data_IF_336056517986
#
_entry.id   IF_336056517986
#
_cell.length_a   1.000
_cell.length_b   1.000
_cell.length_c   1.000
_cell.angle_alpha   90.00
_cell.angle_beta   90.00
_cell.angle_gamma   90.00
#
_symmetry.space_group_name_H-M   'P 1'
#
loop_
_entity.id
_entity.type
_entity.pdbx_description
1 polymer ?
#
# COMPACT_ATOMS: atom_id res chain seq x y z
N UNK A 1 34.64 -33.07 -49.17
CA UNK A 1 35.87 -34.24 -49.22
C UNK A 1 36.15 -33.28 -48.01
N UNK A 2 36.55 -34.15 -46.93
CA UNK A 2 37.21 -34.92 -46.03
C UNK A 2 37.98 -34.04 -45.40
N UNK A 3 37.86 -34.13 -43.75
CA UNK A 3 38.55 -34.90 -42.98
C UNK A 3 37.82 -35.20 -41.66
N UNK A 4 37.62 -36.44 -41.39
CA UNK A 4 36.76 -36.69 -40.21
C UNK A 4 37.36 -37.68 -39.01
N UNK A 5 36.46 -37.34 -37.87
CA UNK A 5 36.29 -38.36 -37.28
C UNK A 5 37.68 -38.33 -36.10
N UNK A 6 36.75 -38.75 -34.50
CA UNK A 6 37.89 -38.79 -33.33
C UNK A 6 37.74 -38.11 -32.80
N UNK A 7 37.30 -37.97 -31.15
CA UNK A 7 37.11 -39.63 -30.20
C UNK A 7 35.83 -38.77 -29.31
N UNK A 8 35.49 -40.11 -29.47
CA UNK A 8 33.97 -40.33 -28.44
C UNK A 8 34.47 -41.56 -27.50
N UNK A 9 33.84 -41.40 -25.99
CA UNK A 9 34.07 -42.30 -24.89
C UNK A 9 34.85 -41.65 -23.95
N UNK A 10 34.51 -41.69 -22.61
CA UNK A 10 34.04 -42.45 -22.15
C UNK A 10 33.11 -41.74 -20.36
N UNK A 11 32.28 -42.28 -20.66
CA UNK A 11 30.94 -41.89 -19.03
C UNK A 11 31.34 -43.16 -18.47
N UNK A 12 31.27 -42.92 -17.05
CA UNK A 12 31.18 -43.80 -15.86
C UNK A 12 29.80 -44.64 -15.69
N UNK A 13 29.71 -45.79 -15.09
CA UNK A 13 28.23 -46.64 -15.13
C UNK A 13 27.71 -45.89 -13.99
N UNK A 14 26.19 -46.47 -14.27
CA UNK A 14 25.08 -46.60 -13.40
C UNK A 14 25.15 -47.54 -12.43
N UNK A 15 25.34 -47.40 -11.13
CA UNK A 15 25.39 -48.38 -10.55
C UNK A 15 24.17 -48.74 -9.42
N UNK A 16 23.23 -49.96 -9.97
CA UNK A 16 22.52 -51.34 -9.33
C UNK A 16 21.52 -50.48 -7.90
N UNK A 17 20.43 -51.00 -8.62
CA UNK A 17 19.37 -50.72 -7.50
C UNK A 17 19.54 -51.99 -6.92
N UNK A 18 19.16 -51.83 -4.92
CA UNK A 18 19.40 -52.25 -4.21
C UNK A 18 17.55 -51.94 -3.52
N UNK A 19 16.45 -53.03 -3.31
CA UNK A 19 15.33 -52.89 -2.65
C UNK A 19 15.60 -53.33 -1.31
N UNK A 20 14.76 -52.58 -0.42
CA UNK A 20 14.30 -53.20 0.75
C UNK A 20 14.30 -52.78 2.27
N UNK A 21 13.93 -52.91 3.56
CA UNK A 21 12.54 -52.90 3.43
C UNK A 21 11.67 -51.69 4.28
N UNK A 22 10.35 -51.44 4.06
CA UNK A 22 9.80 -50.74 4.98
C UNK A 22 10.01 -50.69 6.68
N UNK A 23 9.94 -49.62 7.12
CA UNK A 23 9.79 -49.28 8.59
C UNK A 23 8.67 -48.73 8.88
N UNK A 24 7.52 -49.24 9.77
CA UNK A 24 6.61 -49.32 10.56
C UNK A 24 5.98 -47.84 11.09
N UNK A 25 4.79 -47.22 10.96
CA UNK A 25 4.10 -46.62 11.27
C UNK A 25 4.15 -46.55 12.96
N UNK A 26 4.21 -45.45 13.91
CA UNK A 26 3.39 -45.43 15.26
C UNK A 26 3.26 -44.12 15.65
N UNK A 27 1.79 -43.70 16.18
CA UNK A 27 1.46 -42.78 16.44
C UNK A 27 1.19 -42.63 18.21
N UNK A 28 0.91 -41.10 18.38
CA UNK A 28 0.42 -41.22 20.04
C UNK A 28 1.60 -40.07 20.64
N UNK A 29 1.43 -39.23 21.04
CA UNK A 29 1.40 -38.66 22.45
C UNK A 29 0.12 -37.06 22.60
N UNK A 30 -0.72 -37.72 23.31
CA UNK A 30 -2.13 -36.40 23.06
C UNK A 30 -1.53 -35.56 24.65
N UNK A 31 -1.94 -34.75 24.67
CA UNK A 31 -2.40 -34.11 25.64
C UNK A 31 -1.56 -33.88 27.05
N UNK A 32 -1.66 -32.73 27.54
CA UNK A 32 -1.55 -32.50 28.90
C UNK A 32 -1.41 -30.65 29.02
N UNK A 33 -2.92 -30.45 29.63
CA UNK A 33 -3.07 -28.75 29.44
C UNK A 33 -2.91 -28.99 31.44
N UNK A 34 -2.01 -27.97 31.38
CA UNK A 34 -1.64 -27.79 33.07
C UNK A 34 -2.87 -26.38 33.50
N UNK A 35 -3.22 -26.69 34.74
CA UNK A 35 -4.49 -25.87 35.24
C UNK A 35 -4.26 -25.09 36.12
N UNK A 36 -4.37 -23.57 36.24
CA UNK A 36 -4.66 -22.33 36.96
C UNK A 36 -4.57 -23.04 38.47
N UNK A 37 -3.76 -22.11 39.14
CA UNK A 37 -4.05 -22.07 40.36
C UNK A 37 -4.94 -20.83 40.99
N UNK A 38 -6.25 -21.35 42.14
CA UNK A 38 -7.06 -20.04 42.05
C UNK A 38 -6.31 -19.53 43.46
N UNK A 39 -7.03 -18.30 43.51
CA UNK A 39 -7.23 -17.05 44.24
C UNK A 39 -7.01 -18.08 45.67
N UNK A 40 -6.21 -16.66 46.84
CA UNK A 40 -7.45 -16.09 47.89
C UNK A 40 -7.47 -14.91 48.24
N UNK A 41 -8.43 -14.52 48.45
CA UNK A 41 -9.37 -13.14 48.35
C UNK A 41 -8.31 -12.29 49.09
N UNK A 42 -7.90 -11.44 49.36
CA UNK A 42 -7.36 -10.04 50.01
C UNK A 42 -8.34 -9.46 50.36
N UNK A 43 -8.33 -9.20 52.06
CA UNK A 43 -9.46 -8.03 52.73
C UNK A 43 -9.31 -6.95 52.29
N UNK A 44 -10.70 -5.97 51.85
CA UNK A 44 -10.53 -4.52 52.54
C UNK A 44 -10.40 -4.16 53.64
N UNK A 45 -9.13 -2.59 53.27
CA UNK A 45 -9.12 -2.33 54.60
C UNK A 45 -9.35 -0.79 54.50
N UNK A 46 -10.63 -0.40 54.82
CA UNK A 46 -10.86 0.80 54.54
C UNK A 46 -9.71 1.75 56.10
N UNK A 47 -8.99 2.59 55.25
CA UNK A 47 -8.39 3.80 55.89
C UNK A 47 -8.61 5.41 55.86
N UNK A 48 -9.38 5.95 56.58
CA UNK A 48 -9.05 7.07 57.14
C UNK A 48 -8.76 8.00 56.46
N UNK A 49 -9.44 9.23 56.18
CA UNK A 49 -9.25 10.80 55.58
C UNK A 49 -8.01 11.61 55.77
N UNK A 50 -7.17 12.00 54.67
CA UNK A 50 -6.64 12.89 54.88
C UNK A 50 -7.07 13.89 53.54
N UNK A 51 -7.52 15.11 54.29
CA UNK A 51 -7.52 16.20 53.96
C UNK A 51 -6.48 17.04 53.25
N UNK A 52 -6.22 16.56 51.98
CA UNK A 52 -5.31 17.21 50.85
C UNK A 52 -5.78 17.97 50.30
N UNK A 53 -5.75 19.52 50.23
CA UNK A 53 -5.46 20.67 49.58
C UNK A 53 -5.52 20.37 48.38
N UNK A 54 -6.34 20.50 46.94
CA UNK A 54 -6.71 20.41 45.64
C UNK A 54 -5.55 21.93 45.14
N UNK A 55 -4.27 21.47 44.90
CA UNK A 55 -3.69 22.62 43.77
C UNK A 55 -3.70 21.69 42.25
N UNK A 56 -4.71 22.83 41.97
CA UNK A 56 -4.76 23.09 40.55
C UNK A 56 -4.03 22.57 39.65
N UNK A 57 -4.08 20.84 39.28
CA UNK A 57 -3.02 20.07 38.72
C UNK A 57 -3.77 21.27 37.09
N UNK A 58 -3.22 21.78 36.38
CA UNK A 58 -3.66 22.05 34.76
C UNK A 58 -3.56 20.59 34.19
N UNK A 59 -4.93 20.49 33.48
CA UNK A 59 -5.29 19.68 33.63
C UNK A 59 -4.60 18.79 31.49
N UNK A 60 -3.51 18.36 31.46
CA UNK A 60 -2.60 18.37 30.33
C UNK A 60 -3.82 18.08 29.28
N UNK A 61 -3.95 18.66 28.10
CA UNK A 61 -4.11 18.64 26.94
C UNK A 61 -3.87 17.08 27.07
N UNK A 62 -5.04 15.98 26.42
CA UNK A 62 -4.48 14.80 25.72
C UNK A 62 -3.46 14.81 24.93
N UNK A 63 -1.82 14.12 25.29
CA UNK A 63 -1.24 14.20 24.14
C UNK A 63 -1.74 12.96 23.09
N UNK A 64 -1.53 13.69 22.04
CA UNK A 64 -1.84 12.98 20.60
C UNK A 64 -1.34 11.65 20.63
N UNK A 65 -2.02 10.62 20.65
CA UNK A 65 -1.83 8.96 20.56
C UNK A 65 -1.06 8.63 19.50
N UNK A 66 -0.93 9.36 18.38
CA UNK A 66 -0.17 8.77 17.19
C UNK A 66 0.53 10.19 16.73
N UNK A 67 1.98 10.20 16.44
CA UNK A 67 3.14 11.06 15.68
C UNK A 67 4.01 10.01 15.98
N UNK A 68 3.64 9.02 15.88
CA UNK A 68 5.19 8.30 15.39
C UNK A 68 4.99 8.45 13.82
N UNK A 69 5.63 9.35 12.89
CA UNK A 69 5.90 9.66 11.36
C UNK A 69 5.71 8.10 10.98
N UNK A 70 4.08 7.51 10.07
CA UNK A 70 3.83 6.69 9.70
C UNK A 70 5.32 6.22 8.51
N UNK A 71 5.14 5.10 8.11
CA UNK A 71 6.24 4.59 7.57
C UNK A 71 5.60 4.70 5.88
N UNK A 72 6.56 5.11 5.30
CA UNK A 72 6.87 5.26 3.46
C UNK A 72 7.56 4.34 2.78
N UNK A 73 6.84 4.07 1.94
CA UNK A 73 7.62 3.11 0.75
C UNK A 73 7.57 3.51 -0.59
N UNK A 74 8.38 3.93 -1.09
CA UNK A 74 8.73 3.84 -2.93
C UNK A 74 8.27 2.72 -3.35
N UNK A 75 7.29 2.65 -4.59
CA UNK A 75 7.24 1.25 -5.24
C UNK A 75 6.83 1.79 -6.78
N UNK A 76 7.66 0.91 -7.39
CA UNK A 76 7.75 1.73 -9.35
C UNK A 76 7.47 0.65 -10.04
N UNK A 77 6.51 0.59 -10.81
CA UNK A 77 6.16 -0.07 -11.68
C UNK A 77 7.36 -0.51 -12.83
N UNK A 78 7.61 -1.25 -13.32
CA UNK A 78 8.87 -0.72 -14.72
C UNK A 78 8.32 -0.83 -15.92
N UNK A 79 9.13 -0.54 -16.97
CA UNK A 79 8.29 -0.24 -17.90
C UNK A 79 7.54 -1.43 -18.83
N UNK A 80 8.08 -2.58 -18.71
CA UNK A 80 7.29 -4.11 -18.95
C UNK A 80 6.09 -4.21 -18.40
N UNK A 81 5.83 -4.10 -16.62
CA UNK A 81 4.15 -3.30 -15.98
C UNK A 81 3.54 -2.80 -17.15
N UNK A 82 4.08 -1.54 -17.50
CA UNK A 82 3.29 -0.29 -18.08
C UNK A 82 2.82 -0.75 -19.34
N UNK A 83 3.42 -2.00 -20.45
CA UNK A 83 3.39 -1.65 -21.59
C UNK A 83 2.36 -2.74 -21.57
N UNK A 84 2.00 -3.81 -20.48
CA UNK A 84 1.51 -4.88 -20.07
C UNK A 84 -0.18 -4.42 -19.74
N UNK A 85 -0.11 -3.59 -19.54
CA UNK A 85 -1.18 -3.05 -18.90
C UNK A 85 -1.77 -3.21 -17.50
N UNK A 86 -0.60 -3.63 -16.52
CA UNK A 86 -0.57 -3.95 -15.09
C UNK A 86 -0.93 -3.11 -14.18
N UNK A 87 -0.72 -1.92 -14.19
CA UNK A 87 -1.07 -0.44 -12.97
C UNK A 87 -1.64 -0.32 -12.81
N UNK A 88 -3.42 -1.39 -12.67
CA UNK A 88 -4.58 -0.99 -12.12
C UNK A 88 -4.32 -2.57 -10.96
N UNK A 89 -4.05 -3.52 -11.74
CA UNK A 89 -3.88 -5.02 -11.01
C UNK A 89 -2.82 -4.58 -9.59
N UNK A 90 -1.25 -4.10 -10.28
CA UNK A 90 -0.49 -3.80 -9.13
C UNK A 90 -0.99 -2.89 -7.78
N UNK A 91 -1.64 -1.52 -8.15
CA UNK A 91 -2.23 -0.87 -7.19
C UNK A 91 -2.82 -1.25 -6.48
N UNK A 92 -4.41 -2.35 -6.78
CA UNK A 92 -5.26 -2.80 -6.10
C UNK A 92 -4.87 -3.95 -5.42
N UNK A 93 -3.36 -4.53 -5.94
CA UNK A 93 -3.00 -5.09 -4.41
C UNK A 93 -2.40 -4.47 -3.18
N UNK A 94 -1.99 -2.91 -3.44
CA UNK A 94 -1.86 -2.04 -2.10
C UNK A 94 -2.66 -1.50 -1.32
N UNK A 95 -3.42 -1.35 -2.60
CA UNK A 95 -4.84 -0.71 -2.28
C UNK A 95 -5.61 -2.08 -1.25
N UNK A 96 -6.41 -2.83 -1.74
CA UNK A 96 -7.13 -4.44 -1.08
C UNK A 96 -6.33 -4.63 0.44
N UNK A 97 -4.77 -4.18 0.25
CA UNK A 97 -3.76 -4.79 1.68
C UNK A 97 -4.30 -3.48 3.25
N UNK A 98 -4.93 -2.19 2.73
CA UNK A 98 -4.97 -0.91 3.10
C UNK A 98 -4.22 0.53 3.52
N UNK A 99 -2.90 -0.31 2.46
CA UNK A 99 -2.39 0.66 2.63
C UNK A 99 -2.79 2.61 1.49
N UNK A 100 -2.28 3.56 2.22
CA UNK A 100 -2.90 4.51 1.59
C UNK A 100 -1.81 4.95 0.40
N UNK A 101 -2.44 5.40 -0.67
CA UNK A 101 -1.42 6.17 -1.81
C UNK A 101 -1.55 7.39 -1.60
N UNK A 102 -0.12 7.86 -1.36
CA UNK A 102 0.61 9.41 -1.25
C UNK A 102 0.63 10.38 -2.89
N UNK A 103 1.13 9.51 -3.19
CA UNK A 103 1.55 10.10 -4.67
C UNK A 103 1.54 9.14 -5.49
N UNK A 104 1.15 9.48 -7.04
CA UNK A 104 1.20 8.28 -8.23
C UNK A 104 1.96 9.51 -9.37
N UNK A 105 2.82 8.80 -10.17
CA UNK A 105 3.41 9.48 -11.26
C UNK A 105 3.65 8.67 -12.42
N UNK A 106 3.47 8.98 -13.58
CA UNK A 106 3.51 8.42 -15.07
C UNK A 106 5.04 9.24 -15.44
N UNK A 107 5.97 9.22 -15.80
CA UNK A 107 6.55 9.33 -16.80
C UNK A 107 7.96 8.49 -17.60
N UNK A 108 8.70 9.32 -18.07
CA UNK A 108 9.42 8.68 -19.19
C UNK A 108 10.69 9.51 -18.15
N UNK A 109 11.54 7.71 -17.51
CA UNK A 109 12.57 7.67 -16.39
C UNK A 109 14.03 8.49 -17.34
N UNK A 110 14.58 9.65 -17.23
CA UNK A 110 15.63 10.24 -18.06
C UNK A 110 16.83 9.27 -17.39
N UNK A 111 17.47 9.27 -17.99
CA UNK A 111 18.99 8.16 -18.29
C UNK A 111 19.78 8.30 -16.63
N UNK A 112 19.59 9.88 -16.40
CA UNK A 112 20.48 10.47 -15.30
C UNK A 112 19.64 10.30 -13.65
N UNK A 113 18.65 9.84 -14.08
CA UNK A 113 17.67 10.00 -12.66
C UNK A 113 18.06 8.70 -12.47
N UNK A 114 17.41 7.79 -13.59
CA UNK A 114 17.91 5.53 -13.26
C UNK A 114 19.25 5.57 -13.06
N UNK A 115 20.15 6.27 -13.10
CA UNK A 115 21.61 6.26 -12.97
C UNK A 115 21.78 6.25 -11.10
N UNK A 116 21.13 7.58 -11.20
CA UNK A 116 21.43 8.01 -9.39
C UNK A 116 20.31 6.89 -8.29
N UNK A 117 18.62 6.80 -9.09
CA UNK A 117 18.43 5.38 -8.17
C UNK A 117 18.90 4.02 -8.27
N UNK A 118 19.53 3.61 -9.24
CA UNK A 118 20.78 2.69 -9.19
C UNK A 118 22.05 2.74 -8.83
N UNK A 119 22.75 3.62 -8.07
CA UNK A 119 24.09 3.91 -7.86
C UNK A 119 24.61 2.60 -7.73
N UNK A 120 23.94 2.06 -6.45
CA UNK A 120 24.25 0.87 -5.68
C UNK A 120 24.74 -0.13 -6.62
N UNK A 121 24.37 -0.24 -7.88
CA UNK A 121 24.45 -1.72 -8.48
C UNK A 121 25.32 -1.15 -9.97
N UNK A 122 25.90 0.03 -9.21
CA UNK A 122 27.02 0.33 -10.91
C UNK A 122 28.20 -0.29 -11.05
N UNK A 123 28.96 -0.95 -10.21
CA UNK A 123 29.55 -2.10 -10.03
C UNK A 123 29.52 -3.59 -11.11
N UNK A 124 27.84 -3.68 -10.94
CA UNK A 124 27.30 -4.82 -11.29
C UNK A 124 27.79 -4.90 -12.82
N UNK A 125 27.84 -6.05 -13.38
CA UNK A 125 28.09 -6.30 -15.12
C UNK A 125 26.08 -6.28 -15.58
N UNK A 126 25.02 -6.17 -15.30
CA UNK A 126 23.86 -5.62 -15.80
C UNK A 126 24.06 -4.85 -15.51
N UNK A 127 24.48 -3.56 -14.76
CA UNK A 127 23.91 -2.42 -14.81
C UNK A 127 23.66 -1.05 -16.41
N UNK A 128 24.56 -1.50 -17.43
CA UNK A 128 23.93 -0.78 -18.63
C UNK A 128 22.52 -1.70 -19.28
N UNK A 129 22.46 -2.45 -18.92
CA UNK A 129 21.09 -3.35 -19.18
C UNK A 129 19.80 -3.07 -18.16
N UNK A 130 20.50 -2.82 -17.43
CA UNK A 130 18.89 -2.03 -16.45
C UNK A 130 18.66 -0.95 -16.37
N UNK A 131 19.97 0.06 -16.96
CA UNK A 131 19.59 1.83 -17.38
C UNK A 131 18.85 1.74 -18.24
N UNK A 132 19.31 0.59 -19.75
CA UNK A 132 19.04 1.02 -20.66
C UNK A 132 17.19 0.32 -20.88
N UNK A 133 16.97 -0.70 -19.72
CA UNK A 133 16.03 -1.56 -19.85
C UNK A 133 14.72 -0.64 -18.71
N UNK A 134 15.14 0.26 -17.58
CA UNK A 134 14.35 1.47 -17.09
C UNK A 134 14.03 2.66 -18.39
N UNK A 135 14.81 2.84 -19.27
CA UNK A 135 14.83 4.38 -19.75
C UNK A 135 13.90 3.96 -21.43
N UNK A 136 13.59 2.18 -21.37
CA UNK A 136 13.09 2.32 -22.87
C UNK A 136 11.76 2.31 -22.89
N UNK A 137 11.30 2.99 -22.12
CA UNK A 137 9.57 3.35 -21.64
C UNK A 137 9.04 3.87 -20.34
N UNK A 138 7.51 3.95 -20.01
CA UNK A 138 7.47 5.09 -19.25
C UNK A 138 7.10 4.04 -17.69
N UNK A 139 7.40 4.83 -16.68
CA UNK A 139 6.94 4.29 -15.74
C UNK A 139 6.40 4.73 -15.01
N UNK A 140 5.39 4.26 -13.47
CA UNK A 140 4.59 4.20 -12.77
C UNK A 140 5.58 4.43 -11.43
N UNK A 141 5.40 5.29 -10.80
CA UNK A 141 6.38 6.07 -9.51
C UNK A 141 5.09 6.21 -8.04
N UNK A 142 5.00 5.53 -7.71
CA UNK A 142 4.30 5.57 -6.19
C UNK A 142 4.83 5.65 -4.88
N UNK A 143 3.87 6.50 -3.90
CA UNK A 143 4.66 6.69 -2.74
C UNK A 143 3.47 5.96 -1.69
N UNK A 144 3.54 4.65 -1.10
CA UNK A 144 2.79 3.85 -0.23
C UNK A 144 2.68 4.73 1.24
N UNK A 145 2.08 4.55 2.25
CA UNK A 145 2.14 5.09 3.29
C UNK A 145 1.13 3.79 4.30
N UNK A 146 1.89 3.39 5.52
CA UNK A 146 1.13 2.99 6.33
C UNK A 146 2.18 2.29 7.24
N UNK A 147 1.20 1.33 8.20
CA UNK A 147 2.35 0.66 9.08
C UNK A 147 3.01 -0.72 8.12
N UNK A 148 4.77 -0.87 8.76
CA UNK A 148 5.44 -1.85 8.55
C UNK A 148 5.63 -2.10 6.82
N UNK A 149 4.81 -0.76 5.80
CA UNK A 149 4.74 -0.88 3.98
C UNK A 149 5.49 -1.34 3.19
N UNK A 150 6.78 -1.10 4.05
CA UNK A 150 8.27 -1.42 3.10
C UNK A 150 8.38 -3.16 3.32
N UNK A 151 8.35 -3.62 4.78
CA UNK A 151 8.30 -4.83 4.87
C UNK A 151 7.10 -6.04 4.53
N UNK A 152 6.07 -5.05 4.60
CA UNK A 152 4.61 -5.75 3.48
C UNK A 152 4.90 -5.31 2.29
N UNK A 153 5.21 -4.57 1.28
CA UNK A 153 5.52 -4.35 0.37
C UNK A 153 6.86 -5.43 -0.47
N UNK A 154 7.29 -5.38 0.53
CA UNK A 154 8.13 -6.95 -0.22
C UNK A 154 7.87 -8.18 -0.33
N UNK A 155 7.04 -8.15 0.41
CA UNK A 155 6.32 -9.91 1.06
C UNK A 155 5.23 -9.95 -0.16
N UNK A 156 4.83 -8.91 -0.72
CA UNK A 156 3.45 -8.77 -1.26
C UNK A 156 4.17 -8.77 -2.84
N UNK A 157 5.49 -8.13 -3.12
CA UNK A 157 6.22 -7.79 -4.24
C UNK A 157 6.63 -9.41 -5.20
N UNK A 158 7.35 -10.26 -3.82
CA UNK A 158 7.79 -11.92 -4.04
C UNK A 158 9.26 -11.39 -4.46
N UNK A 159 10.23 -12.56 -4.28
CA UNK A 159 11.47 -12.88 -4.52
C UNK A 159 11.96 -12.07 -5.86
N UNK A 160 13.11 -11.35 -6.00
CA UNK A 160 13.57 -10.79 -7.58
C UNK A 160 13.69 -11.88 -8.59
N UNK A 161 13.95 -13.15 -8.42
CA UNK A 161 13.99 -14.10 -9.68
C UNK A 161 12.40 -14.94 -9.29
N UNK A 162 11.19 -14.41 -10.39
CA UNK A 162 10.18 -14.82 -10.41
C UNK A 162 9.98 -16.44 -10.28
N UNK A 163 10.83 -17.11 -10.68
CA UNK A 163 10.85 -19.08 -10.32
C UNK A 163 11.01 -18.85 -8.83
N UNK A 164 11.77 -18.15 -8.06
CA UNK A 164 11.49 -18.47 -6.64
C UNK A 164 10.52 -17.31 -6.05
N UNK A 165 9.81 -16.57 -6.65
CA UNK A 165 8.50 -16.04 -6.06
C UNK A 165 7.27 -17.00 -5.50
N UNK A 166 6.97 -16.80 -4.85
CA UNK A 166 6.04 -17.40 -3.73
C UNK A 166 4.49 -17.36 -5.07
N UNK A 167 3.54 -18.33 -5.14
CA UNK A 167 2.22 -17.53 -6.02
C UNK A 167 1.32 -16.51 -5.41
N UNK A 168 0.37 -16.11 -5.89
CA UNK A 168 -0.06 -15.20 -5.19
C UNK A 168 0.78 -13.75 -4.97
N UNK A 169 2.32 -13.74 -4.93
CA UNK A 169 2.80 -12.17 -4.91
C UNK A 169 2.74 -11.74 -6.81
N UNK A 170 2.82 -10.64 -6.34
CA UNK A 170 3.45 -9.57 -7.96
C UNK A 170 4.51 -10.63 -8.55
N UNK A 171 5.59 -10.77 -8.72
CA UNK A 171 5.98 -11.81 -9.13
C UNK A 171 6.21 -13.02 -10.06
N UNK A 172 5.42 -13.58 -8.57
CA UNK A 172 5.19 -14.98 -8.94
C UNK A 172 3.83 -15.19 -9.72
N UNK A 173 2.91 -14.10 -10.22
CA UNK A 173 1.92 -14.35 -10.77
C UNK A 173 2.36 -13.35 -11.86
N UNK A 174 2.89 -12.36 -11.96
CA UNK A 174 3.16 -11.60 -13.19
C UNK A 174 4.57 -11.69 -13.90
N UNK A 175 5.53 -12.29 -13.43
CA UNK A 175 6.65 -11.84 -14.11
C UNK A 175 7.33 -13.58 -14.39
N UNK A 176 7.81 -13.46 -15.34
CA UNK A 176 8.76 -14.53 -15.91
C UNK A 176 10.18 -15.08 -16.00
N UNK A 177 10.71 -13.77 -16.21
CA UNK A 177 12.36 -13.22 -16.26
C UNK A 177 12.80 -12.15 -15.13
N UNK A 178 13.65 -12.63 -14.52
CA UNK A 178 14.72 -11.80 -13.35
C UNK A 178 14.60 -10.27 -13.68
N UNK A 179 15.21 -10.15 -15.30
CA UNK A 179 14.99 -8.69 -16.11
C UNK A 179 14.19 -7.85 -15.95
N UNK A 180 12.91 -8.92 -16.78
CA UNK A 180 11.69 -8.33 -16.43
C UNK A 180 10.91 -8.47 -15.43
N UNK A 181 10.84 -8.17 -14.31
CA UNK A 181 9.78 -8.54 -12.85
C UNK A 181 8.83 -7.42 -12.49
N UNK A 182 8.49 -6.87 -13.69
CA UNK A 182 7.70 -6.00 -13.05
C UNK A 182 7.63 -4.15 -12.12
N UNK A 183 8.01 -5.18 -11.29
CA UNK A 183 7.85 -4.09 -9.98
C UNK A 183 9.41 -3.75 -9.38
N UNK A 184 9.10 -2.65 -8.56
CA UNK A 184 10.08 -2.34 -7.56
C UNK A 184 9.83 -2.07 -6.09
N UNK A 185 10.35 -2.12 -4.95
CA UNK A 185 9.91 -1.45 -3.98
C UNK A 185 11.12 -1.18 -3.05
N UNK A 186 11.12 -0.61 -2.01
CA UNK A 186 12.19 -0.05 -1.33
C UNK A 186 12.15 -1.09 -0.22
N UNK A 187 13.68 -1.22 -0.44
CA UNK A 187 14.43 -2.35 0.81
C UNK A 187 14.37 -1.89 2.25
N UNK A 188 14.30 -0.77 2.51
CA UNK A 188 14.23 0.04 3.88
C UNK A 188 13.10 1.02 4.24
N UNK A 189 13.05 1.51 5.46
CA UNK A 189 12.11 2.92 5.36
C UNK A 189 12.97 3.88 5.00
N UNK A 190 14.45 3.72 5.39
CA UNK A 190 15.11 5.24 4.76
C UNK A 190 15.58 5.60 3.57
N UNK A 191 15.52 3.94 2.90
CA UNK A 191 15.64 3.96 1.57
C UNK A 191 14.25 4.59 0.22
N UNK A 192 13.07 4.38 1.44
CA UNK A 192 11.59 4.64 0.83
C UNK A 192 11.95 6.16 0.43
N UNK A 193 11.86 6.77 2.08
CA UNK A 193 11.76 8.22 1.67
C UNK A 193 12.82 8.68 1.43
N UNK A 194 13.93 8.54 0.86
CA UNK A 194 14.73 8.93 -0.04
C UNK A 194 14.34 8.59 -1.15
N UNK A 195 14.20 7.40 -1.94
CA UNK A 195 13.60 7.41 -2.86
C UNK A 195 12.45 8.04 -3.17
N UNK A 196 11.15 8.36 -2.88
CA UNK A 196 10.69 9.52 -2.78
C UNK A 196 10.67 10.64 -3.01
N UNK A 197 11.75 11.52 -2.25
CA UNK A 197 12.02 12.46 -2.45
C UNK A 197 12.68 13.02 -3.66
N UNK A 198 13.44 11.98 -4.83
CA UNK A 198 13.91 12.47 -5.66
C UNK A 198 12.87 12.07 -6.58
N UNK A 199 12.05 11.08 -7.13
CA UNK A 199 11.57 10.40 -7.86
C UNK A 199 9.98 10.59 -8.18
N UNK A 200 9.46 10.48 -7.02
CA UNK A 200 8.19 11.28 -7.21
C UNK A 200 7.20 12.58 -6.63
N UNK A 201 8.30 13.23 -5.86
CA UNK A 201 7.98 14.89 -5.32
C UNK A 201 8.55 16.19 -6.07
N UNK A 202 9.48 15.80 -7.35
CA UNK A 202 9.80 16.61 -7.76
C UNK A 202 9.01 17.39 -8.49
N UNK A 203 7.78 16.80 -8.95
CA UNK A 203 6.71 16.97 -10.16
C UNK A 203 5.41 16.57 -9.13
N UNK A 204 5.28 15.99 -8.06
CA UNK A 204 3.73 15.45 -7.67
C UNK A 204 3.36 17.06 -6.97
N UNK A 205 4.68 17.47 -6.80
CA UNK A 205 3.61 19.03 -5.66
C UNK A 205 2.85 19.42 -6.47
N UNK A 206 2.81 19.12 -8.20
CA UNK A 206 1.81 20.44 -9.17
C UNK A 206 0.68 19.58 -8.83
N UNK A 207 0.23 18.09 -9.14
CA UNK A 207 -0.64 17.38 -9.46
C UNK A 207 -1.30 17.04 -8.40
N UNK A 208 -0.87 17.05 -6.79
CA UNK A 208 -1.23 16.82 -5.58
C UNK A 208 -1.76 18.23 -5.27
N UNK A 209 -1.88 19.02 -5.59
CA UNK A 209 -2.38 20.94 -5.32
C UNK A 209 -3.24 21.06 -6.53
N UNK A 210 -2.90 20.27 -7.93
CA UNK A 210 -4.33 20.50 -8.83
C UNK A 210 -5.21 20.03 -8.54
N UNK A 211 -4.67 18.19 -8.12
CA UNK A 211 -5.83 17.62 -7.66
C UNK A 211 -6.87 18.21 -6.65
N UNK A 212 -6.57 18.64 -5.53
CA UNK A 212 -6.73 18.83 -4.38
C UNK A 212 -7.61 20.08 -4.66
N UNK A 213 -7.19 21.20 -5.66
CA UNK A 213 -7.86 22.62 -5.37
C UNK A 213 -9.39 22.11 -6.43
N UNK A 214 -9.19 20.64 -7.34
CA UNK A 214 -10.32 20.40 -7.88
C UNK A 214 -11.51 19.63 -7.40
N UNK A 215 -10.92 19.11 -6.98
CA UNK A 215 -12.23 18.53 -5.49
C UNK A 215 -12.57 19.34 -4.65
N UNK A 216 -12.32 20.35 -3.81
CA UNK A 216 -12.63 21.49 -3.12
C UNK A 216 -13.52 22.26 -4.22
N UNK A 217 -13.17 22.54 -5.82
CA UNK A 217 -13.79 23.70 -6.44
C UNK A 217 -15.06 22.77 -6.68
N UNK A 218 -15.05 21.47 -6.99
CA UNK A 218 -16.13 20.53 -7.55
C UNK A 218 -17.24 20.33 -6.46
N UNK A 219 -16.94 20.21 -5.06
CA UNK A 219 -17.61 20.38 -3.97
C UNK A 219 -18.47 21.70 -3.67
N UNK A 220 -17.80 22.45 -3.54
CA UNK A 220 -17.77 23.86 -3.54
C UNK A 220 -19.10 24.50 -4.81
N UNK A 221 -18.79 23.97 -5.84
CA UNK A 221 -19.77 24.48 -7.09
C UNK A 221 -20.95 23.51 -6.58
N UNK A 222 -20.94 22.38 -6.67
CA UNK A 222 -22.37 21.59 -5.98
C UNK A 222 -22.89 21.94 -4.65
N UNK A 223 -22.34 22.37 -3.49
CA UNK A 223 -22.78 22.82 -2.82
C UNK A 223 -23.33 24.67 -3.04
N UNK A 224 -23.08 25.16 -3.93
CA UNK A 224 -23.60 26.47 -4.24
C UNK A 224 -24.72 25.97 -5.29
N UNK A 225 -24.61 25.42 -5.62
CA UNK A 225 -25.96 24.64 -6.97
C UNK A 225 -26.86 24.41 -6.20
N UNK A 226 -26.78 23.65 -4.76
CA UNK A 226 -27.59 23.13 -3.53
C UNK A 226 -28.33 23.85 -3.03
N UNK A 227 -27.61 24.87 -2.62
CA UNK A 227 -27.95 26.15 -2.04
C UNK A 227 -28.94 27.33 -2.57
N UNK A 228 -28.94 27.43 -3.68
CA UNK A 228 -29.73 27.69 -4.85
C UNK A 228 -30.73 27.55 -5.36
N UNK A 229 -30.66 26.11 -5.25
CA UNK A 229 -31.86 25.25 -5.18
C UNK A 229 -32.61 25.35 -4.46
N UNK A 230 -32.12 24.82 -3.00
CA UNK A 230 -32.90 25.45 -1.67
C UNK A 230 -33.87 26.56 -1.45
N UNK A 231 -33.11 27.46 -1.85
CA UNK A 231 -33.28 29.19 -1.76
C UNK A 231 -34.88 28.92 -2.90
N UNK A 232 -34.87 28.49 -4.24
CA UNK A 232 -35.67 28.43 -5.03
C UNK A 232 -37.06 27.99 -4.68
N UNK A 233 -36.38 26.57 -3.99
CA UNK A 233 -37.63 25.85 -3.16
C UNK A 233 -38.60 26.51 -2.68
N UNK A 234 -37.53 27.04 -1.42
CA UNK A 234 -38.29 28.06 -0.37
C UNK A 234 -38.81 29.20 -0.35
N UNK A 235 -38.56 29.94 -1.77
CA UNK A 235 -39.27 30.87 -2.32
C UNK A 235 -40.68 30.20 -2.54
N UNK A 236 -40.74 29.67 -3.58
CA UNK A 236 -42.26 28.99 -4.01
C UNK A 236 -43.23 28.66 -2.80
N UNK A 237 -42.74 28.13 -1.83
CA UNK A 237 -43.53 27.66 -0.94
C UNK A 237 -44.00 29.21 -0.01
N UNK A 238 -43.54 30.18 -0.37
CA UNK A 238 -43.71 31.26 0.87
C UNK A 238 -45.07 31.80 0.08
N UNK A 239 -44.72 31.44 -1.64
CA UNK A 239 -46.79 32.47 -2.03
C UNK A 239 -47.67 31.61 -1.78
N UNK A 240 -47.81 30.45 -1.35
CA UNK A 240 -49.24 30.02 -1.04
C UNK A 240 -49.64 29.57 0.18
N UNK A 241 -49.24 30.69 0.86
CA UNK A 241 -49.89 31.29 2.12
C UNK A 241 -50.79 32.76 1.93
N UNK A 242 -51.65 32.98 1.45
CA UNK A 242 -52.32 34.26 1.61
C UNK A 242 -53.68 34.26 0.61
N UNK A 243 -54.90 34.22 1.53
CA UNK A 243 -56.31 34.96 0.99
C UNK A 243 -57.07 33.94 1.02
N UNK A 244 -57.71 33.19 2.06
CA UNK A 244 -59.42 33.53 1.93
C UNK A 244 -59.57 33.94 3.11
N UNK A 245 -60.01 34.94 2.56
CA UNK A 245 -60.81 36.28 3.39
C UNK A 245 -62.32 35.66 3.73
N UNK A 246 -63.22 35.15 4.40
CA UNK A 246 -64.47 34.79 4.60
C UNK A 246 -65.51 36.28 4.67
N UNK A 247 -65.75 36.56 3.62
CA UNK A 247 -67.21 37.45 3.50
C UNK A 247 -68.17 36.94 3.65
N UNK A 248 -68.81 36.53 4.90
CA UNK A 248 -69.92 36.05 5.25
C UNK A 248 -71.01 37.52 5.36
N UNK A 249 -71.90 37.25 4.53
CA UNK A 249 -72.84 38.18 4.33
C UNK A 249 -73.65 38.34 5.83
N UNK A 250 -73.59 40.00 5.82
CA UNK A 250 -74.64 40.67 6.91
C UNK A 250 -75.15 41.61 5.33
N UNK A 251 -76.64 41.05 5.29
CA UNK A 251 -77.67 41.88 4.37
C UNK A 251 -79.20 41.30 5.20
N UNK A 252 -79.99 42.07 5.56
CA UNK A 252 -81.22 42.16 6.15
C UNK A 252 -82.62 41.56 4.56
N UNK A 253 -82.96 40.98 5.99
CA UNK A 253 -84.76 40.93 5.82
C UNK A 253 -85.04 39.57 7.11
#
# INVERSE_FOLDING_TARGET
>A
METMAVLAKTAPPLAGTRSRPSATVRPSASLSFAAAPTRPRGRLGLSAAGTGRAAGARRAAPRSIVASAVEQSYIMIKPDGVQRGLVGEIISRFEKKGFILKGLKLFQCPKDLAQEHYKDLKEKPFFPKLIDYITSGPVVCMAWEGDGVVASARKLIGATNPLQAEPGTIRGDLAVQTGRNVVHGSDSPDNGKREIGYQCLPQLRVLVLLLASFQVAAASWMMRRLKTMLVVIASRRRVNFGFVDKKYHRGSQ
#
